data_IF_117303652931
#
_entry.id   IF_117303652931
#
_cell.length_a   1.000
_cell.length_b   1.000
_cell.length_c   1.000
_cell.angle_alpha   90.00
_cell.angle_beta   90.00
_cell.angle_gamma   90.00
#
_symmetry.space_group_name_H-M   'P 1'
#
loop_
_entity.id
_entity.type
_entity.pdbx_description
1 polymer ?
#
# COMPACT_ATOMS: atom_id res chain seq x y z
N UNK A 1 0.37 -2.48 -8.20
CA UNK A 1 0.88 -2.37 -7.07
C UNK A 1 1.19 -2.98 -5.95
N UNK A 2 2.32 -3.11 -5.10
CA UNK A 2 2.58 -3.65 -4.00
C UNK A 2 1.75 -4.49 -3.06
N UNK A 3 1.83 -5.10 -2.71
CA UNK A 3 0.52 -5.41 -1.71
C UNK A 3 1.31 -6.09 0.16
N UNK A 4 0.27 -5.66 0.95
CA UNK A 4 0.74 -5.31 2.61
C UNK A 4 1.15 -7.25 2.58
N UNK A 5 1.28 -7.96 2.21
CA UNK A 5 1.75 -9.25 2.45
C UNK A 5 3.72 -8.87 2.13
N UNK A 6 3.57 -8.73 1.08
CA UNK A 6 4.88 -8.06 0.70
C UNK A 6 5.79 -7.25 1.46
N UNK A 7 5.05 -6.16 2.02
CA UNK A 7 4.77 -5.27 2.79
C UNK A 7 5.37 -5.87 4.16
N UNK A 8 4.73 -6.38 4.65
CA UNK A 8 5.25 -7.43 6.02
C UNK A 8 6.38 -7.91 5.70
N UNK A 9 6.76 -8.89 4.43
CA UNK A 9 7.74 -10.01 4.76
C UNK A 9 9.24 -8.90 4.49
N UNK A 10 9.03 -7.69 3.60
CA UNK A 10 10.58 -6.66 3.34
C UNK A 10 10.78 -6.02 4.93
N UNK A 11 9.60 -5.65 5.49
CA UNK A 11 9.73 -4.84 6.63
C UNK A 11 9.99 -5.86 7.99
N UNK A 12 10.25 -7.37 8.10
CA UNK A 12 10.05 -7.76 8.94
C UNK A 12 11.86 -8.21 9.04
N UNK A 13 12.29 -7.82 8.05
CA UNK A 13 13.80 -7.92 7.54
C UNK A 13 14.40 -6.80 7.97
N UNK A 14 13.79 -5.68 7.43
CA UNK A 14 14.74 -4.25 7.45
C UNK A 14 14.18 -3.89 8.63
N UNK A 15 13.19 -3.43 8.99
CA UNK A 15 13.01 -2.35 9.95
C UNK A 15 13.34 -2.63 11.15
N UNK A 16 14.03 -3.83 11.71
CA UNK A 16 15.24 -3.81 12.44
C UNK A 16 16.24 -2.74 12.70
N UNK A 17 16.84 -2.80 11.73
CA UNK A 17 18.26 -1.87 11.35
C UNK A 17 17.88 -0.53 11.05
N UNK A 18 16.40 0.21 10.64
CA UNK A 18 15.99 1.39 10.15
C UNK A 18 14.95 1.96 11.07
N UNK A 19 14.39 1.11 12.56
CA UNK A 19 13.17 1.72 13.21
C UNK A 19 13.43 1.17 14.51
N UNK A 20 13.06 1.99 15.51
CA UNK A 20 12.80 0.97 16.79
C UNK A 20 11.43 0.67 16.65
N UNK A 21 10.48 1.16 15.93
CA UNK A 21 9.09 1.34 16.43
C UNK A 21 8.57 0.37 15.39
N UNK A 22 7.26 -0.97 16.37
CA UNK A 22 6.65 -1.34 15.71
C UNK A 22 5.18 -2.01 15.65
N UNK A 23 4.91 -0.40 16.15
CA UNK A 23 3.46 -0.04 16.00
C UNK A 23 2.72 -0.47 14.53
N UNK A 24 3.26 0.13 13.69
CA UNK A 24 3.42 0.29 12.21
C UNK A 24 3.07 -1.28 12.16
N UNK A 25 3.76 -2.57 12.02
CA UNK A 25 3.70 -3.74 11.78
C UNK A 25 2.80 -4.94 12.25
N UNK A 26 2.42 -4.28 13.98
CA UNK A 26 1.27 -4.85 13.59
C UNK A 26 0.26 -4.57 13.11
N UNK A 27 -0.25 -3.18 12.93
CA UNK A 27 -1.48 -3.02 12.26
C UNK A 27 -1.28 -3.69 10.80
N UNK A 28 -0.16 -3.61 9.77
CA UNK A 28 0.20 -4.66 8.42
C UNK A 28 -0.16 -6.05 9.03
N UNK A 29 -0.04 -6.64 10.03
CA UNK A 29 0.01 -7.98 10.75
C UNK A 29 -1.82 -8.04 10.52
N UNK A 30 -2.13 -7.39 11.13
CA UNK A 30 -3.20 -7.46 11.41
C UNK A 30 -4.38 -7.59 10.49
N UNK A 31 -4.09 -6.86 9.37
CA UNK A 31 -4.65 -6.51 8.20
C UNK A 31 -4.29 -7.83 6.94
N UNK A 32 -3.31 -8.23 7.06
CA UNK A 32 -2.90 -9.39 6.68
C UNK A 32 -3.51 -10.39 6.88
N UNK A 33 -3.62 -10.86 7.90
CA UNK A 33 -4.13 -11.90 8.94
C UNK A 33 -5.68 -12.02 8.47
N UNK A 34 -6.17 -10.71 7.81
CA UNK A 34 -7.50 -10.57 7.43
C UNK A 34 -7.88 -11.03 6.42
N UNK A 35 -6.69 -10.70 5.22
CA UNK A 35 -6.78 -10.93 3.82
C UNK A 35 -6.78 -9.89 3.16
N UNK A 36 -6.92 -8.79 3.74
CA UNK A 36 -6.65 -7.67 3.24
C UNK A 36 -5.45 -6.59 2.73
N UNK A 37 -5.64 -7.48 1.85
CA UNK A 37 -3.99 -7.39 1.28
C UNK A 37 -3.69 -6.23 0.28
N UNK A 38 -4.53 -5.57 0.00
CA UNK A 38 -4.44 -4.10 -0.78
C UNK A 38 -5.40 -4.56 -2.03
N UNK A 39 -4.95 -3.92 -3.24
CA UNK A 39 -5.71 -3.99 -4.35
C UNK A 39 -6.13 -5.26 -5.14
N UNK A 40 -5.44 -6.53 -4.82
CA UNK A 40 -5.41 -7.48 -5.24
C UNK A 40 -6.77 -8.47 -4.78
N UNK A 41 -7.03 -8.11 -3.24
CA UNK A 41 -7.82 -8.37 -2.97
C UNK A 41 -9.44 -7.33 -2.49
N UNK A 42 -9.59 -6.22 -3.26
CA UNK A 42 -10.88 -5.51 -2.95
C UNK A 42 -10.29 -4.78 -2.05
N UNK A 43 -9.48 -5.29 -1.06
CA UNK A 43 -9.42 -4.43 0.40
C UNK A 43 -7.99 -4.43 0.84
N UNK A 44 -7.27 -3.09 1.54
CA UNK A 44 -6.56 -3.15 2.69
C UNK A 44 -6.54 -2.20 3.77
N UNK A 45 -5.50 -1.06 3.42
CA UNK A 45 -5.55 0.49 4.16
C UNK A 45 -6.74 0.99 3.60
N UNK A 46 -7.63 0.29 2.46
CA UNK A 46 -8.66 0.90 1.74
C UNK A 46 -9.20 0.02 1.20
N UNK A 47 -10.36 0.11 0.61
CA UNK A 47 -10.90 -0.34 -0.21
C UNK A 47 -10.73 -0.44 -1.82
N UNK A 48 -10.70 -1.03 -2.62
CA UNK A 48 -10.69 -1.12 -3.81
C UNK A 48 -11.34 -1.37 -5.30
N UNK A 49 -12.52 -0.65 -5.03
CA UNK A 49 -13.39 -0.60 -5.99
C UNK A 49 -13.13 -0.18 -7.21
N UNK A 50 -14.27 -0.50 -8.22
CA UNK A 50 -13.51 0.31 -9.61
C UNK A 50 -13.66 1.28 -10.02
N UNK A 51 -14.61 2.27 -8.93
CA UNK A 51 -14.47 3.94 -9.08
C UNK A 51 -12.87 4.39 -8.24
N UNK A 52 -12.36 3.71 -7.63
CA UNK A 52 -11.28 4.08 -6.81
C UNK A 52 -9.74 3.96 -8.16
N UNK A 53 -10.24 2.77 -8.50
CA UNK A 53 -9.38 2.31 -9.71
C UNK A 53 -9.51 3.53 -10.88
N UNK A 54 -10.21 3.57 -11.37
CA UNK A 54 -10.36 4.78 -12.31
C UNK A 54 -9.71 6.09 -11.68
N UNK A 55 -10.57 6.40 -10.57
CA UNK A 55 -9.80 7.91 -9.75
C UNK A 55 -8.34 7.91 -9.77
N UNK A 56 -7.61 6.74 -9.33
CA UNK A 56 -6.14 6.77 -9.12
C UNK A 56 -5.38 6.62 -10.47
N UNK A 57 -6.26 5.95 -11.67
CA UNK A 57 -5.59 5.83 -12.76
C UNK A 57 -5.61 7.60 -13.42
N UNK A 58 -6.59 8.06 -13.46
CA UNK A 58 -6.70 9.22 -14.12
C UNK A 58 -5.82 10.84 -12.89
N UNK A 59 -6.20 10.40 -11.88
CA UNK A 59 -4.79 11.37 -11.29
C UNK A 59 -3.81 10.91 -11.46
N UNK A 60 -2.98 10.02 -11.51
CA UNK A 60 -1.05 9.47 -12.27
C UNK A 60 -1.37 10.16 -13.78
N UNK A 61 -2.18 9.84 -14.26
CA UNK A 61 -2.23 10.44 -16.31
C UNK A 61 -2.19 12.21 -16.04
N UNK A 62 -2.56 12.33 -15.04
CA UNK A 62 -3.01 14.19 -14.97
C UNK A 62 -1.48 14.65 -13.91
N UNK A 63 -1.02 13.66 -13.00
CA UNK A 63 0.45 14.31 -12.44
C UNK A 63 1.54 13.99 -13.54
N UNK A 64 1.28 12.92 -14.23
CA UNK A 64 2.33 12.60 -15.07
C UNK A 64 2.73 13.86 -15.83
N UNK A 65 1.62 14.19 -16.98
CA UNK A 65 1.13 15.20 -17.86
C UNK A 65 2.02 16.62 -17.11
N UNK A 66 1.41 16.83 -16.13
CA UNK A 66 1.27 18.47 -15.64
C UNK A 66 2.34 18.69 -14.46
N UNK A 67 2.53 17.84 -13.61
CA UNK A 67 3.19 17.83 -11.86
C UNK A 67 4.58 17.43 -11.91
N UNK A 68 5.75 17.32 -12.78
CA UNK A 68 6.73 17.69 -13.44
C UNK A 68 6.78 18.73 -13.85
N UNK A 69 7.35 19.61 -13.33
CA UNK A 69 8.14 21.12 -14.04
C UNK A 69 9.40 20.21 -14.75
N UNK A 70 9.65 21.23 -15.41
CA UNK A 70 10.84 21.61 -16.72
C UNK A 70 11.92 21.06 -15.49
#
# INVERSE_FOLDING_TARGET
MTGLATVQDICQHLLPELASGTEMMSLVAEKVARGDTGARSGQGFYRWDEARHQRIQSRREHQLRFALKP
#
